data_IF_128471199559
#
_entry.id   IF_128471199559
#
_cell.length_a   1.000
_cell.length_b   1.000
_cell.length_c   1.000
_cell.angle_alpha   90.00
_cell.angle_beta   90.00
_cell.angle_gamma   90.00
#
_symmetry.space_group_name_H-M   'P 1'
#
loop_
_entity.id
_entity.type
_entity.pdbx_description
1 polymer ?
#
# COMPACT_ATOMS: atom_id res chain seq x y z
N UNK A 1 3.42 10.10 0.05
CA UNK A 1 2.27 9.91 1.22
C UNK A 1 2.01 11.52 1.43
N UNK A 2 1.01 12.01 1.41
CA UNK A 2 0.29 13.21 2.19
C UNK A 2 0.90 13.77 3.33
N UNK A 3 1.34 14.83 3.20
CA UNK A 3 1.89 15.24 4.68
C UNK A 3 0.81 15.50 5.68
N UNK A 4 -0.69 14.95 5.58
CA UNK A 4 -1.40 14.92 6.68
C UNK A 4 -1.61 13.46 7.51
N UNK A 5 -0.64 12.39 6.63
CA UNK A 5 -0.87 10.67 6.91
C UNK A 5 -0.41 11.11 8.42
N UNK A 6 -1.14 10.01 8.88
CA UNK A 6 -0.86 9.36 10.47
C UNK A 6 1.71 8.48 10.30
N UNK A 7 1.16 8.17 9.23
CA UNK A 7 2.09 7.40 9.93
C UNK A 7 2.96 7.80 8.90
N UNK A 8 4.33 7.66 8.76
CA UNK A 8 5.55 8.29 7.54
C UNK A 8 5.03 9.37 6.28
N UNK A 9 4.33 10.74 6.78
CA UNK A 9 3.90 11.82 6.59
C UNK A 9 4.73 12.45 5.49
N UNK A 10 4.61 12.59 4.35
CA UNK A 10 5.70 13.13 3.20
C UNK A 10 6.52 12.45 2.88
N UNK A 11 6.97 11.12 3.09
CA UNK A 11 7.81 10.75 2.75
C UNK A 11 7.25 9.48 1.29
N UNK A 12 8.41 9.75 0.94
CA UNK A 12 8.09 8.70 -0.53
C UNK A 12 8.09 7.34 -0.47
N UNK A 13 7.53 6.28 -1.40
CA UNK A 13 6.76 4.97 -1.10
C UNK A 13 6.99 4.51 -2.65
N UNK A 14 6.51 2.98 -2.83
CA UNK A 14 5.85 2.42 -3.62
C UNK A 14 4.35 2.96 -4.08
N UNK A 15 3.69 2.39 -4.75
CA UNK A 15 2.95 2.91 -5.50
C UNK A 15 1.72 3.12 -4.39
N UNK A 16 0.82 1.70 -3.52
CA UNK A 16 0.26 2.01 -2.55
C UNK A 16 0.42 1.17 -1.48
N UNK A 17 0.22 1.27 -0.26
CA UNK A 17 0.84 0.40 0.53
C UNK A 17 -0.54 0.90 1.78
N UNK A 18 -1.41 -0.52 2.56
CA UNK A 18 -2.08 -0.36 3.40
C UNK A 18 -3.03 -1.90 4.01
N UNK A 19 -3.85 -1.92 4.68
CA UNK A 19 -3.80 -3.22 5.28
C UNK A 19 -5.30 -4.12 4.90
N UNK A 20 -5.31 -5.21 4.70
CA UNK A 20 -6.98 -5.71 4.84
C UNK A 20 -7.70 -5.28 5.88
N UNK A 21 -9.32 -4.87 5.87
CA UNK A 21 -10.02 -4.95 6.81
C UNK A 21 -10.26 -6.23 7.18
N UNK A 22 -10.65 -6.93 8.34
CA UNK A 22 -11.40 -7.79 9.11
C UNK A 22 -12.13 -8.75 8.28
N UNK A 23 -11.45 -9.71 7.57
CA UNK A 23 -12.16 -11.04 7.00
C UNK A 23 -11.90 -10.41 5.52
N UNK A 24 -11.39 -9.41 5.25
CA UNK A 24 -11.07 -8.71 3.33
C UNK A 24 -9.68 -9.82 2.90
N UNK A 25 -9.57 -10.57 1.80
CA UNK A 25 -8.49 -10.64 1.25
C UNK A 25 -7.57 -9.81 0.93
N UNK A 26 -6.16 -10.00 1.22
CA UNK A 26 -4.86 -9.01 0.51
C UNK A 26 -5.16 -8.18 -0.55
N UNK A 27 -5.94 -9.57 -1.73
CA UNK A 27 -5.75 -9.16 -3.41
C UNK A 27 -7.35 -7.93 -3.22
N UNK A 28 -8.10 -8.20 -2.83
CA UNK A 28 -9.51 -7.28 -2.66
C UNK A 28 -9.35 -6.04 -2.09
N UNK A 29 -7.87 -6.45 -1.24
CA UNK A 29 -7.75 -5.16 -0.11
C UNK A 29 -6.83 -4.00 -1.18
N UNK A 30 -6.13 -4.72 -1.89
CA UNK A 30 -4.83 -3.79 -2.60
C UNK A 30 -5.72 -3.53 -3.88
N UNK A 31 -6.97 -3.99 -4.76
CA UNK A 31 -7.57 -3.22 -5.29
C UNK A 31 -8.44 -2.35 -5.12
N UNK A 32 -9.22 -2.17 -4.01
CA UNK A 32 -9.76 -0.98 -3.17
C UNK A 32 -8.79 -0.26 -3.07
N UNK A 33 -8.14 -0.03 -2.23
CA UNK A 33 -6.75 0.66 -1.82
C UNK A 33 -6.12 1.38 -3.20
N UNK A 34 -5.86 1.19 -4.12
CA UNK A 34 -5.30 1.70 -5.48
C UNK A 34 -6.54 2.51 -6.41
N UNK A 35 -7.76 2.08 -5.59
CA UNK A 35 -8.71 2.92 -6.46
C UNK A 35 -9.10 3.84 -5.29
N UNK A 36 -8.92 3.79 -4.66
CA UNK A 36 -9.18 5.59 -2.71
C UNK A 36 -7.97 6.08 -2.95
N UNK A 37 -6.72 5.62 -3.49
CA UNK A 37 -5.46 6.30 -3.29
C UNK A 37 -4.69 7.11 -4.42
N UNK A 38 -5.38 6.22 -5.77
CA UNK A 38 -5.25 7.06 -6.79
C UNK A 38 -6.06 6.79 -8.10
N UNK A 39 -7.78 6.34 -7.58
CA UNK A 39 -8.08 6.62 -8.55
C UNK A 39 -8.88 5.78 -9.88
N UNK A 40 -7.87 4.80 -9.59
CA UNK A 40 -8.03 3.17 -10.82
C UNK A 40 -7.96 2.11 -10.11
N UNK A 41 -7.92 1.71 -11.34
CA UNK A 41 -7.68 -0.10 -10.93
C UNK A 41 -6.67 -0.62 -11.78
N UNK A 42 -6.09 -2.00 -11.88
CA UNK A 42 -5.76 -2.81 -12.88
C UNK A 42 -5.62 -4.08 -12.47
N UNK A 43 -5.17 -5.21 -13.30
CA UNK A 43 -4.83 -6.54 -12.98
C UNK A 43 -3.91 -6.83 -12.06
N UNK A 44 -3.67 -7.16 -10.80
CA UNK A 44 -2.66 -7.13 -9.89
C UNK A 44 -2.32 -8.65 -9.80
N UNK A 45 -1.56 -9.44 -9.81
CA UNK A 45 -0.30 -10.63 -10.04
C UNK A 45 0.59 -10.16 -7.99
N UNK A 46 0.08 -11.35 -6.94
CA UNK A 46 0.82 -11.16 -6.37
C UNK A 46 2.29 -12.00 -6.55
N UNK A 47 3.32 -11.33 -6.02
CA UNK A 47 4.71 -11.85 -6.32
C UNK A 47 5.40 -12.69 -5.27
N UNK A 48 5.38 -12.26 -3.91
CA UNK A 48 5.94 -13.00 -2.88
C UNK A 48 4.95 -12.24 -1.59
N UNK A 49 5.43 -12.89 -0.39
CA UNK A 49 5.71 -12.29 0.80
C UNK A 49 6.86 -12.15 2.15
N UNK A 50 6.91 -11.04 2.48
CA UNK A 50 7.87 -10.87 3.58
C UNK A 50 7.86 -10.30 4.86
N UNK A 51 8.73 -10.61 6.30
CA UNK A 51 8.13 -10.11 7.91
C UNK A 51 9.16 -8.87 7.47
N UNK A 52 8.45 -7.83 7.86
CA UNK A 52 9.41 -6.59 8.04
C UNK A 52 9.37 -5.93 9.19
N UNK A 53 10.25 -5.28 10.23
CA UNK A 53 10.10 -4.49 11.24
C UNK A 53 10.74 -3.56 11.03
N UNK A 54 10.43 -2.14 11.31
CA UNK A 54 10.95 -0.69 11.03
C UNK A 54 10.73 0.03 12.00
N UNK A 55 11.25 1.16 12.57
CA UNK A 55 11.45 1.88 13.52
C UNK A 55 11.32 3.11 12.38
N UNK A 56 10.36 4.28 12.07
CA UNK A 56 10.48 5.71 11.78
C UNK A 56 10.61 6.84 12.89
N UNK A 57 11.63 6.68 12.16
CA UNK A 57 12.32 8.08 13.35
C UNK A 57 11.14 9.28 14.03
N UNK A 58 10.85 9.51 12.08
CA UNK A 58 10.57 10.84 12.00
C UNK A 58 9.09 11.00 12.90
N UNK A 59 8.54 9.89 13.10
CA UNK A 59 6.46 10.14 14.03
C UNK A 59 6.97 8.73 14.77
N UNK A 60 8.49 8.27 15.24
CA UNK A 60 8.46 7.81 16.44
C UNK A 60 7.47 6.34 16.61
N UNK A 61 6.74 5.88 15.49
CA UNK A 61 6.02 4.68 15.29
C UNK A 61 7.09 3.33 14.67
N UNK A 62 6.45 2.45 14.85
CA UNK A 62 6.70 1.00 14.25
C UNK A 62 6.00 0.34 13.15
N UNK A 63 6.51 -0.46 12.15
CA UNK A 63 5.86 -0.86 11.17
C UNK A 63 6.17 -2.52 11.54
N UNK A 64 5.70 -3.15 11.43
CA UNK A 64 5.80 -4.48 12.52
C UNK A 64 4.79 -5.54 11.21
N UNK A 65 5.01 -6.24 10.12
CA UNK A 65 4.33 -6.55 9.04
C UNK A 65 4.51 -7.73 8.59
N UNK A 66 3.29 -8.55 8.40
CA UNK A 66 3.07 -9.45 6.92
C UNK A 66 2.77 -9.25 6.04
N UNK A 67 3.81 -9.10 5.27
CA UNK A 67 3.48 -8.36 3.97
C UNK A 67 2.98 -9.00 2.30
N UNK A 68 2.72 -8.32 1.59
CA UNK A 68 1.83 -9.32 0.43
C UNK A 68 1.83 -8.13 -0.74
N UNK A 69 3.27 -8.99 -1.38
CA UNK A 69 3.40 -7.81 -2.69
C UNK A 69 2.86 -8.10 -3.89
N UNK A 70 2.35 -7.29 -4.31
CA UNK A 70 1.43 -7.44 -6.16
C UNK A 70 1.90 -6.30 -6.58
N UNK A 71 2.25 -6.72 -7.99
CA UNK A 71 2.25 -5.83 -9.18
C UNK A 71 1.55 -5.81 -9.99
N UNK A 72 1.21 -4.49 -11.21
CA UNK A 72 0.65 -3.96 -11.96
C UNK A 72 1.31 -3.34 -12.63
N UNK A 73 0.53 -3.29 -13.89
CA UNK A 73 0.78 -2.50 -15.07
C UNK A 73 -0.09 -1.63 -15.40
N UNK A 74 -0.43 -0.25 -15.59
CA UNK A 74 -1.34 0.07 -15.68
C UNK A 74 -0.86 1.90 -16.90
N UNK A 75 -1.22 1.75 -18.24
CA UNK A 75 -0.57 2.53 -18.81
C UNK A 75 -1.99 3.53 -19.55
N UNK A 76 -3.08 3.54 -18.54
CA UNK A 76 -4.59 4.55 -19.18
C UNK A 76 -4.06 5.65 -18.74
N UNK A 77 -4.39 6.69 -19.69
CA UNK A 77 -4.36 8.06 -18.90
C UNK A 77 -6.00 8.20 -18.21
N UNK A 78 -5.33 9.00 -16.36
CA UNK A 78 -6.16 9.19 -16.30
C UNK A 78 -6.70 10.87 -16.44
N UNK A 79 -7.94 11.11 -16.48
CA UNK A 79 -8.48 12.23 -17.30
C UNK A 79 -8.00 13.83 -16.65
#
# INVERSE_FOLDING_TARGET
>A
RASSKYHSGGLWSNTCCSHPQPGETTDAAAHRRLKEEFGFDCPLEKKFTFIYKVHIEKDQLIEHEFDHVFFGTFDEALF
#
